data_IF_102520937398
#
_entry.id   IF_102520937398
#
_cell.length_a   1.000
_cell.length_b   1.000
_cell.length_c   1.000
_cell.angle_alpha   90.00
_cell.angle_beta   90.00
_cell.angle_gamma   90.00
#
_symmetry.space_group_name_H-M   'P 1'
#
loop_
_entity.id
_entity.type
_entity.pdbx_description
1 polymer ?
#
# COMPACT_ATOMS: atom_id res chain seq x y z
N UNK A 1 -2.51 12.77 -6.88
CA UNK A 1 -4.43 13.17 -6.55
C UNK A 1 -5.17 12.26 -7.45
N UNK A 2 -5.42 12.26 -8.59
CA UNK A 2 -6.75 11.59 -9.06
C UNK A 2 -6.42 10.36 -8.89
N UNK A 3 -5.28 9.66 -9.03
CA UNK A 3 -4.90 7.85 -8.80
C UNK A 3 -5.82 7.74 -7.75
N UNK A 4 -5.17 8.24 -6.46
CA UNK A 4 -5.64 8.16 -4.81
C UNK A 4 -6.81 8.10 -4.70
N UNK A 5 -7.86 9.35 -5.47
CA UNK A 5 -9.35 9.12 -5.62
C UNK A 5 -9.70 8.08 -6.15
N UNK A 6 -9.18 7.42 -7.35
CA UNK A 6 -9.77 6.76 -8.00
C UNK A 6 -9.78 4.87 -7.01
N UNK A 7 -8.43 4.70 -6.48
CA UNK A 7 -8.08 3.86 -5.40
C UNK A 7 -8.86 3.84 -4.14
N UNK A 8 -9.11 4.71 -3.94
CA UNK A 8 -10.36 5.48 -2.49
C UNK A 8 -11.31 4.63 -2.97
N UNK A 9 -11.83 5.52 -3.60
CA UNK A 9 -13.63 4.87 -4.70
C UNK A 9 -13.71 3.31 -4.96
N UNK A 10 -12.48 2.64 -5.60
CA UNK A 10 -12.36 1.17 -5.80
C UNK A 10 -12.34 0.36 -4.81
N UNK A 11 -11.21 0.72 -3.34
CA UNK A 11 -11.70 0.31 -1.95
C UNK A 11 -12.48 0.35 -1.54
N UNK A 12 -13.64 1.47 -1.64
CA UNK A 12 -14.98 1.93 -0.96
C UNK A 12 -15.94 0.95 -1.07
N UNK A 13 -15.64 0.32 -2.60
CA UNK A 13 -16.80 -0.83 -3.11
C UNK A 13 -16.38 -1.98 -2.82
N UNK A 14 -15.02 -2.54 -2.00
CA UNK A 14 -15.20 -3.61 -2.14
C UNK A 14 -14.51 -3.85 -1.10
N UNK A 15 -15.08 -2.67 0.41
CA UNK A 15 -14.63 -2.99 2.19
C UNK A 15 -15.33 -4.34 2.38
N UNK A 16 -16.60 -5.08 1.64
CA UNK A 16 -17.26 -5.75 2.59
C UNK A 16 -15.97 -7.03 2.09
N UNK A 17 -16.16 -7.48 0.78
CA UNK A 17 -14.76 -8.45 0.15
C UNK A 17 -13.11 -8.21 1.27
N UNK A 18 -12.97 -7.05 0.97
CA UNK A 18 -11.91 -6.90 2.12
C UNK A 18 -12.15 -7.85 3.27
N UNK A 19 -13.00 -7.34 3.94
CA UNK A 19 -13.57 -7.57 5.54
C UNK A 19 -13.62 -9.39 5.67
N UNK A 20 -14.44 -9.63 4.40
CA UNK A 20 -14.60 -11.59 4.38
C UNK A 20 -13.09 -11.97 4.53
N UNK A 21 -12.37 -11.40 3.44
CA UNK A 21 -10.86 -11.95 3.23
C UNK A 21 -10.38 -11.98 4.49
N UNK A 22 -10.32 -11.23 5.04
CA UNK A 22 -9.57 -10.48 6.38
C UNK A 22 -9.91 -11.60 7.30
N UNK A 23 -11.29 -11.54 7.76
CA UNK A 23 -11.79 -12.65 8.74
C UNK A 23 -11.43 -14.06 8.32
N UNK A 24 -11.57 -14.48 7.14
CA UNK A 24 -11.22 -15.76 6.88
C UNK A 24 -9.48 -16.18 6.59
N UNK A 25 -8.42 -15.22 6.48
CA UNK A 25 -7.29 -15.52 6.50
C UNK A 25 -6.55 -15.42 8.11
N UNK A 26 -6.92 -14.45 8.25
CA UNK A 26 -6.54 -14.13 9.99
C UNK A 26 -7.40 -14.45 11.20
N UNK A 27 -8.76 -15.34 10.92
CA UNK A 27 -9.54 -15.49 12.16
C UNK A 27 -10.10 -14.09 12.70
N UNK A 28 -9.58 -12.91 12.08
CA UNK A 28 -10.44 -11.62 12.74
C UNK A 28 -12.20 -12.33 13.04
N UNK A 29 -13.25 -11.64 14.29
CA UNK A 29 -14.49 -11.84 14.03
C UNK A 29 -14.53 -10.60 13.11
N UNK A 30 -16.05 -11.20 11.97
CA UNK A 30 -16.23 -10.58 10.71
C UNK A 30 -16.89 -9.35 11.85
N UNK A 31 -17.51 -9.29 12.79
CA UNK A 31 -18.02 -7.75 12.74
C UNK A 31 -16.63 -7.08 13.04
N UNK A 32 -15.25 -7.26 13.48
CA UNK A 32 -14.28 -7.03 13.76
C UNK A 32 -13.80 -6.16 12.60
N UNK A 33 -13.65 -7.07 11.70
CA UNK A 33 -13.31 -7.14 10.13
C UNK A 33 -13.59 -5.98 9.23
N UNK A 34 -15.38 -5.68 9.53
CA UNK A 34 -16.03 -4.89 8.95
C UNK A 34 -15.87 -3.32 9.62
N UNK A 35 -16.08 -3.56 11.40
CA UNK A 35 -15.78 -2.37 12.11
C UNK A 35 -14.90 -1.62 12.26
N UNK A 36 -13.06 -2.52 12.12
CA UNK A 36 -11.83 -1.66 11.89
C UNK A 36 -10.94 -2.19 10.90
N UNK A 37 -10.60 -3.05 10.53
CA UNK A 37 -9.68 -3.70 9.63
C UNK A 37 -10.16 -3.19 8.38
N UNK A 38 -10.94 -3.71 7.68
CA UNK A 38 -11.18 -2.75 6.38
C UNK A 38 -11.37 -1.34 6.35
N UNK A 39 -12.01 -0.64 7.15
CA UNK A 39 -12.04 0.82 7.94
C UNK A 39 -10.88 1.58 7.63
N UNK A 40 -9.64 0.79 8.40
CA UNK A 40 -8.80 1.50 8.86
C UNK A 40 -7.30 1.47 7.34
N UNK A 41 -7.86 0.45 6.60
CA UNK A 41 -7.28 0.76 5.77
C UNK A 41 -7.88 1.73 4.92
N UNK A 42 -8.68 1.95 4.78
CA UNK A 42 -9.47 3.52 3.84
C UNK A 42 -8.82 4.33 4.37
N UNK A 43 -8.65 4.54 6.31
CA UNK A 43 -8.32 5.59 6.47
C UNK A 43 -6.89 5.97 6.61
N UNK A 44 -5.93 5.49 5.85
CA UNK A 44 -4.50 5.42 5.46
C UNK A 44 -4.27 5.50 4.09
N UNK A 45 -4.98 5.43 3.11
CA UNK A 45 -5.37 5.84 1.87
C UNK A 45 -6.10 7.83 1.83
N UNK A 46 -7.07 7.86 2.51
CA UNK A 46 -7.47 9.14 2.82
C UNK A 46 -6.53 10.16 3.76
N UNK A 47 -6.10 9.31 4.65
CA UNK A 47 -4.66 10.12 4.90
C UNK A 47 -3.59 10.38 3.88
N UNK A 48 -2.98 9.85 3.20
CA UNK A 48 -1.89 10.06 2.61
C UNK A 48 -2.60 11.10 1.14
N UNK A 49 -3.81 11.03 1.11
CA UNK A 49 -4.57 11.98 -0.05
C UNK A 49 -4.44 13.59 0.16
N UNK A 50 -4.85 13.38 2.04
CA UNK A 50 -4.77 14.86 2.80
C UNK A 50 -2.88 14.82 2.74
N UNK A 51 -2.24 14.51 3.46
CA UNK A 51 -0.81 14.56 3.22
C UNK A 51 -0.24 15.61 1.85
N UNK A 52 -0.36 14.83 0.67
CA UNK A 52 0.49 15.15 -0.62
C UNK A 52 -0.58 16.37 -1.08
N UNK A 53 -1.91 16.42 -0.80
CA UNK A 53 -2.85 18.00 -1.13
C UNK A 53 -2.09 19.37 -0.49
N UNK A 54 -1.16 18.33 0.62
CA UNK A 54 -0.34 20.22 1.58
C UNK A 54 0.49 20.17 1.54
N UNK A 55 1.00 19.15 0.63
CA UNK A 55 2.73 18.99 0.95
C UNK A 55 3.41 19.35 0.02
N UNK A 56 4.52 20.42 0.09
CA UNK A 56 5.68 21.40 -0.39
C UNK A 56 6.72 20.32 -0.99
N UNK A 57 6.68 19.81 -2.81
CA UNK A 57 7.45 19.25 -3.10
C UNK A 57 8.77 19.92 -3.58
N UNK A 58 8.87 21.09 -3.74
CA UNK A 58 9.21 22.26 -4.31
C UNK A 58 9.32 23.33 -3.18
N UNK A 59 10.76 23.86 -2.67
CA UNK A 59 10.65 25.05 -1.38
C UNK A 59 12.11 26.27 -2.06
N UNK A 60 11.72 26.88 -1.88
CA UNK A 60 12.87 28.18 -1.87
C UNK A 60 13.39 28.47 -0.89
N UNK A 61 14.67 27.68 0.23
CA UNK A 61 15.41 28.11 1.37
C UNK A 61 16.38 28.99 1.13
N UNK A 62 16.51 30.08 1.70
CA UNK A 62 17.43 31.25 1.48
C UNK A 62 17.94 31.47 0.14
N UNK A 63 18.78 31.06 -1.01
CA UNK A 63 19.31 31.21 -1.84
C UNK A 63 19.37 29.92 -2.68
N UNK A 64 18.80 28.69 -2.12
CA UNK A 64 18.35 27.22 -2.78
C UNK A 64 17.14 27.07 -3.00
N UNK A 65 16.84 25.93 -4.37
CA UNK A 65 15.99 25.50 -4.81
C UNK A 65 16.15 24.45 -4.22
N UNK A 66 14.93 23.73 -3.37
CA UNK A 66 15.04 22.81 -2.97
C UNK A 66 13.68 21.88 -3.16
N UNK A 67 14.46 20.90 -4.42
CA UNK A 67 13.39 19.54 -4.78
C UNK A 67 13.15 18.18 -3.99
N UNK A 68 11.57 17.94 -3.49
CA UNK A 68 11.85 16.66 -3.12
C UNK A 68 11.17 15.70 -4.12
N UNK A 69 11.50 14.59 -5.02
CA UNK A 69 11.39 13.68 -5.82
C UNK A 69 11.37 12.52 -5.07
N UNK A 70 10.53 11.27 -5.73
CA UNK A 70 10.35 10.51 -5.64
C UNK A 70 11.76 9.22 -5.49
N UNK A 71 11.59 8.38 -4.36
CA UNK A 71 13.05 8.05 -4.23
C UNK A 71 13.08 6.75 -5.28
N UNK A 72 12.10 6.09 -5.97
CA UNK A 72 12.20 5.13 -7.11
C UNK A 72 11.68 3.48 -6.63
N UNK A 73 12.15 2.83 -6.28
CA UNK A 73 11.52 1.28 -6.52
C UNK A 73 11.34 1.34 -4.75
N UNK A 74 9.96 0.66 -4.61
CA UNK A 74 9.99 0.90 -2.63
C UNK A 74 9.39 -0.99 -2.60
N UNK A 75 10.33 -1.56 -1.86
CA UNK A 75 10.00 -3.22 -1.50
C UNK A 75 9.01 -3.02 -0.06
N UNK A 76 7.90 -3.00 -0.08
CA UNK A 76 6.91 -3.12 0.97
C UNK A 76 6.59 -4.89 0.92
N UNK A 77 6.99 -5.24 2.55
CA UNK A 77 7.14 -6.13 3.46
C UNK A 77 5.61 -5.74 4.36
N UNK A 78 4.49 -6.61 4.41
CA UNK A 78 3.99 -6.43 5.66
C UNK A 78 3.67 -7.63 6.52
N UNK A 79 2.72 -7.71 7.35
CA UNK A 79 2.69 -8.60 8.41
C UNK A 79 1.19 -8.98 7.82
N UNK A 80 0.56 -10.34 8.91
CA UNK A 80 -0.58 -11.04 8.81
C UNK A 80 -1.45 -9.89 9.75
N UNK A 81 -1.16 -9.76 11.21
CA UNK A 81 -2.53 -9.14 12.16
C UNK A 81 -3.19 -8.26 11.86
N UNK A 82 -2.69 -7.07 10.82
CA UNK A 82 -3.59 -6.00 10.22
C UNK A 82 -3.29 -6.08 8.64
N UNK A 83 -3.64 -6.74 8.23
CA UNK A 83 -3.09 -7.51 6.61
C UNK A 83 -3.45 -5.95 6.21
N UNK A 84 -4.54 -5.89 5.58
CA UNK A 84 -4.88 -4.61 4.63
C UNK A 84 -4.59 -3.04 5.04
N UNK A 85 -4.95 -2.79 6.41
CA UNK A 85 -4.11 -1.44 7.36
C UNK A 85 -2.58 -1.47 7.33
N UNK A 86 -1.78 -2.48 7.10
CA UNK A 86 -0.41 -2.54 6.33
C UNK A 86 -0.15 -2.34 5.57
N UNK A 87 -0.62 -2.94 4.52
CA UNK A 87 -0.49 -2.52 3.04
C UNK A 87 -0.95 -1.25 2.53
N UNK A 88 -2.10 -0.74 3.14
CA UNK A 88 -2.40 0.49 3.08
C UNK A 88 -1.99 1.68 3.30
N UNK A 89 -1.14 1.79 4.94
CA UNK A 89 -0.06 2.43 5.59
C UNK A 89 1.15 2.67 4.68
N UNK A 90 1.32 1.78 3.78
CA UNK A 90 2.89 1.72 2.90
C UNK A 90 2.50 2.47 1.44
N UNK A 91 1.14 1.76 0.64
CA UNK A 91 0.98 2.10 -0.83
C UNK A 91 0.54 2.99 -0.42
N UNK A 92 0.10 3.78 0.15
CA UNK A 92 -0.52 4.95 0.51
C UNK A 92 0.54 5.91 -0.49
N UNK A 93 1.01 6.27 1.33
CA UNK A 93 2.26 7.19 1.17
C UNK A 93 2.89 7.39 -0.20
N UNK A 94 3.44 5.63 -0.53
CA UNK A 94 4.51 5.40 -1.78
C UNK A 94 3.62 6.14 -3.24
N UNK A 95 2.35 5.93 -3.07
CA UNK A 95 1.40 6.51 -4.70
C UNK A 95 1.60 8.08 -4.20
N UNK A 96 1.44 8.58 -3.15
CA UNK A 96 1.39 9.97 -3.33
C UNK A 96 3.11 10.66 -2.92
N UNK A 97 3.63 9.75 -2.96
CA UNK A 97 5.27 10.48 -3.13
C UNK A 97 5.47 9.81 -4.86
N UNK A 98 4.55 9.83 -5.58
CA UNK A 98 5.28 9.35 -6.90
C UNK A 98 6.04 8.05 -7.24
N UNK A 99 6.07 7.13 -6.34
CA UNK A 99 6.88 5.96 -6.18
C UNK A 99 6.13 4.76 -7.10
N UNK A 100 7.07 3.49 -7.68
CA UNK A 100 6.70 2.44 -7.80
C UNK A 100 6.89 1.24 -6.85
N UNK A 101 6.30 0.22 -7.07
CA UNK A 101 6.57 -0.56 -6.17
C UNK A 101 6.25 -1.91 -5.92
N UNK A 102 6.78 -3.22 -5.02
CA UNK A 102 7.01 -4.66 -5.08
C UNK A 102 6.35 -4.62 -3.49
N UNK A 103 4.95 -5.57 -3.69
CA UNK A 103 4.57 -5.87 -2.48
C UNK A 103 4.65 -7.48 -2.28
N UNK A 104 5.16 -7.54 -0.75
CA UNK A 104 5.12 -8.67 -0.56
C UNK A 104 4.14 -8.77 0.84
N UNK A 105 3.09 -9.49 0.72
CA UNK A 105 2.02 -9.54 2.41
C UNK A 105 2.83 -10.82 2.99
N UNK A 106 2.00 -11.14 4.02
CA UNK A 106 2.42 -12.33 4.77
C UNK A 106 2.14 -13.67 4.04
N UNK A 107 2.77 -14.31 3.76
CA UNK A 107 2.36 -15.44 3.45
C UNK A 107 1.42 -16.54 4.23
N UNK A 108 0.61 -15.65 5.58
CA UNK A 108 -0.25 -16.20 6.33
C UNK A 108 -1.89 -15.50 5.98
N UNK A 109 -1.50 -14.73 5.35
CA UNK A 109 -2.95 -13.75 4.93
C UNK A 109 -2.68 -12.96 3.53
N UNK A 110 -1.91 -13.66 2.13
CA UNK A 110 -2.47 -13.40 1.00
C UNK A 110 -3.69 -12.56 0.42
N UNK A 111 -4.38 -13.35 0.73
CA UNK A 111 -6.20 -13.15 -0.59
C UNK A 111 -6.32 -11.44 -0.13
N UNK A 112 -6.06 -11.30 0.75
CA UNK A 112 -6.56 -9.41 1.08
C UNK A 112 -5.85 -8.57 0.29
N UNK A 113 -4.32 -8.91 -0.02
CA UNK A 113 -3.51 -8.41 -0.99
C UNK A 113 -3.83 -8.52 -2.29
N UNK A 114 -4.73 -9.66 -2.65
CA UNK A 114 -5.08 -10.42 -4.18
C UNK A 114 -6.13 -9.21 -4.22
N UNK A 115 -7.15 -9.32 -3.40
CA UNK A 115 -8.43 -8.03 -3.49
C UNK A 115 -7.57 -6.60 -3.88
N UNK A 116 -6.80 -6.31 -2.99
CA UNK A 116 -5.97 -4.80 -3.21
C UNK A 116 -5.79 -4.27 -4.26
N UNK A 117 -5.38 -5.82 -4.92
CA UNK A 117 -4.50 -6.03 -6.49
C UNK A 117 -5.52 -5.75 -7.30
N UNK A 118 -6.90 -6.14 -6.98
CA UNK A 118 -7.86 -5.86 -7.68
C UNK A 118 -8.52 -4.58 -7.60
N UNK A 119 -8.02 -3.76 -6.73
CA UNK A 119 -8.60 -2.24 -6.19
C UNK A 119 -7.86 -1.52 -7.14
N UNK A 120 -6.45 -1.94 -7.26
CA UNK A 120 -5.26 -1.09 -8.26
C UNK A 120 -5.47 -1.14 -9.58
N UNK A 121 -5.94 -2.46 -9.93
CA UNK A 121 -6.52 -2.65 -11.29
C UNK A 121 -7.87 -2.31 -12.04
N UNK A 122 -8.96 -1.59 -11.03
CA UNK A 122 -10.04 -1.28 -11.18
C UNK A 122 -9.99 0.50 -11.33
N UNK A 123 -8.88 0.96 -10.15
CA UNK A 123 -8.63 1.99 -10.31
C UNK A 123 -7.90 2.95 -11.31
N UNK A 124 -7.14 1.69 -12.47
CA UNK A 124 -6.56 2.34 -13.63
C UNK A 124 -5.05 2.62 -13.25
N UNK A 125 -4.66 1.82 -12.43
CA UNK A 125 -3.19 2.07 -11.62
C UNK A 125 -2.26 2.03 -12.82
N UNK A 126 -1.69 2.77 -13.70
CA UNK A 126 -0.42 2.24 -14.74
C UNK A 126 0.06 1.20 -14.00
N UNK A 127 0.14 -0.18 -15.47
CA UNK A 127 1.49 -0.74 -15.32
C UNK A 127 2.84 -0.60 -14.58
N UNK A 128 3.17 -1.37 -13.78
CA UNK A 128 3.97 -1.26 -13.34
C UNK A 128 4.75 -0.52 -11.80
N UNK A 129 3.48 0.23 -11.52
CA UNK A 129 3.76 1.20 -10.85
C UNK A 129 3.21 0.61 -9.14
N UNK A 130 2.35 -1.00 -9.53
CA UNK A 130 1.98 -1.12 -8.40
C UNK A 130 2.28 -2.79 -8.23
N UNK A 131 3.04 -3.68 -7.44
CA UNK A 131 2.94 -4.99 -8.09
C UNK A 131 3.04 -6.09 -7.21
N UNK A 132 2.07 -7.11 -6.62
CA UNK A 132 2.36 -8.21 -5.98
C UNK A 132 2.98 -9.23 -5.95
N UNK A 133 4.22 -9.86 -5.03
CA UNK A 133 3.91 -11.13 -5.38
C UNK A 133 3.99 -11.95 -3.92
N UNK A 134 3.94 -12.96 -4.04
CA UNK A 134 3.25 -13.73 -2.82
C UNK A 134 4.71 -14.78 -2.63
N UNK A 135 5.26 -15.35 -1.18
CA UNK A 135 5.86 -16.09 -1.06
C UNK A 135 6.54 -16.01 0.23
N UNK A 136 7.54 -16.97 1.20
CA UNK A 136 7.96 -16.59 1.67
C UNK A 136 9.01 -15.52 1.90
N UNK A 137 8.98 -14.90 3.52
CA UNK A 137 10.11 -14.57 4.20
C UNK A 137 11.22 -14.57 3.70
N UNK A 138 11.96 -16.05 3.88
CA UNK A 138 13.48 -16.51 3.62
C UNK A 138 14.04 -16.56 2.02
N UNK A 139 12.87 -16.49 1.46
CA UNK A 139 12.83 -16.79 -0.22
C UNK A 139 12.65 -15.39 -0.45
N UNK A 140 11.92 -14.79 -0.89
CA UNK A 140 11.26 -13.46 -1.75
C UNK A 140 11.17 -12.41 -1.20
N UNK A 141 11.23 -12.56 0.30
CA UNK A 141 11.30 -11.08 1.51
C UNK A 141 13.15 -10.69 1.45
N UNK A 142 14.22 -12.14 1.18
CA UNK A 142 15.46 -11.92 0.82
C UNK A 142 15.71 -11.34 -0.36
N UNK A 143 15.52 -12.19 -1.21
CA UNK A 143 15.79 -11.54 -2.51
C UNK A 143 14.87 -9.90 -2.75
N UNK A 144 13.88 -9.33 -2.40
CA UNK A 144 13.71 -8.11 -2.43
C UNK A 144 14.72 -7.36 -1.66
N UNK A 145 15.06 -7.80 -0.35
CA UNK A 145 16.09 -6.51 0.26
C UNK A 145 17.49 -6.38 -0.27
N UNK A 146 17.59 -7.77 -0.68
CA UNK A 146 19.33 -7.61 -1.30
C UNK A 146 18.82 -6.89 -2.92
N UNK A 147 18.13 -7.01 -3.75
CA UNK A 147 17.70 -6.78 -4.97
C UNK A 147 18.21 -5.07 -5.14
N UNK A 148 19.25 -5.10 -5.88
CA UNK A 148 19.71 -3.99 -6.63
C UNK A 148 19.12 -3.09 -7.45
N UNK A 149 17.87 -3.31 -7.48
CA UNK A 149 16.80 -2.08 -8.20
C UNK A 149 15.70 -1.58 -7.43
N UNK A 150 15.71 -2.05 -5.68
CA UNK A 150 14.54 -1.49 -5.03
C UNK A 150 15.23 -0.34 -4.30
N UNK A 151 15.45 0.57 -4.32
CA UNK A 151 15.52 1.98 -3.64
C UNK A 151 15.51 1.78 -2.08
N UNK A 152 14.32 1.39 -1.88
CA UNK A 152 13.77 1.83 -0.52
C UNK A 152 13.11 0.30 -0.21
N UNK A 153 13.57 -0.21 1.12
CA UNK A 153 12.91 -1.33 1.76
C UNK A 153 11.79 -0.77 3.19
N UNK A 154 10.45 -1.39 3.10
CA UNK A 154 9.46 -1.16 4.18
C UNK A 154 8.95 -2.17 4.75
N UNK A 155 9.53 -2.35 6.05
CA UNK A 155 9.23 -3.89 6.31
C UNK A 155 8.66 -3.61 7.55
N UNK A 156 7.85 -4.35 8.00
CA UNK A 156 6.74 -4.63 9.37
C UNK A 156 6.85 -5.73 10.04
#
# INVERSE_FOLDING_TARGET
MALLDRIIAAYKAKMEKIAACVSQEMGAPISMSNAAQAPAGLGHLLFAKTAVEKFEFSQEVGTSHVVREPIGVCGLVTPWNWPVNQITAKVGPAIAAGCTMVLKPSEIAPFNAIVFTEIMHDAGTPPGVFNLVNGYGPTVGVAMSSHPDIDMMSFT
#
